data_IF_880399451980
#
_entry.id   IF_880399451980
#
_cell.length_a   1.000
_cell.length_b   1.000
_cell.length_c   1.000
_cell.angle_alpha   90.00
_cell.angle_beta   90.00
_cell.angle_gamma   90.00
#
_symmetry.space_group_name_H-M   'P 1'
#
loop_
_entity.id
_entity.type
_entity.pdbx_description
1 polymer ?
#
# COMPACT_ATOMS: atom_id res chain seq x y z
N UNK A 1 1.64 14.03 -7.40
CA UNK A 1 3.03 12.89 -7.07
C UNK A 1 2.60 11.79 -6.28
N UNK A 2 2.02 11.82 -5.32
CA UNK A 2 1.77 10.60 -4.08
C UNK A 2 0.69 10.40 -5.33
N UNK A 3 -0.45 10.28 -6.14
CA UNK A 3 -1.64 9.71 -7.21
C UNK A 3 -0.81 9.06 -8.06
N UNK A 4 0.37 8.98 -8.68
CA UNK A 4 1.20 8.34 -9.58
C UNK A 4 2.21 7.01 -9.18
N UNK A 5 2.77 7.52 -7.75
CA UNK A 5 2.93 6.07 -6.78
C UNK A 5 2.00 5.45 -6.71
N UNK A 6 0.46 5.72 -5.73
CA UNK A 6 -0.30 4.96 -5.71
C UNK A 6 -1.00 4.07 -6.54
N UNK A 7 -0.92 4.83 -7.85
CA UNK A 7 -0.97 3.94 -8.96
C UNK A 7 -0.58 2.88 -9.22
N UNK A 8 1.45 3.07 -9.24
CA UNK A 8 2.23 2.48 -9.80
C UNK A 8 1.69 1.18 -8.71
N UNK A 9 1.76 1.73 -7.75
CA UNK A 9 1.49 0.42 -6.65
C UNK A 9 0.66 -0.34 -6.78
N UNK A 10 -0.22 0.19 -7.38
CA UNK A 10 -1.81 -0.78 -7.89
C UNK A 10 -2.82 -0.38 -6.55
N UNK A 11 -2.82 0.71 -6.02
CA UNK A 11 -3.73 1.47 -4.95
C UNK A 11 -4.98 1.92 -5.78
N UNK A 12 -6.02 1.70 -5.67
CA UNK A 12 -7.03 2.22 -5.97
C UNK A 12 -7.72 3.16 -5.39
N UNK A 13 -7.77 2.96 -3.94
CA UNK A 13 -7.72 4.57 -3.54
C UNK A 13 -7.13 4.56 -2.16
N UNK A 14 -6.98 5.76 -2.11
CA UNK A 14 -5.51 6.20 -0.91
C UNK A 14 -6.60 6.89 0.74
N UNK A 15 -6.59 6.75 1.58
CA UNK A 15 -7.59 7.54 2.44
C UNK A 15 -6.68 7.50 4.10
N UNK A 16 -6.41 9.00 4.15
CA UNK A 16 -6.30 9.31 5.42
C UNK A 16 -7.02 9.50 6.75
N UNK A 17 -6.54 9.05 7.65
CA UNK A 17 -7.81 9.26 8.35
C UNK A 17 -7.63 8.54 9.99
N UNK A 18 -7.34 9.91 11.32
CA UNK A 18 -7.31 9.05 12.56
C UNK A 18 -5.67 8.78 12.61
N UNK A 19 -4.32 9.52 11.83
CA UNK A 19 -3.50 9.64 11.70
C UNK A 19 -2.90 7.99 11.67
N UNK A 20 -4.19 7.39 10.87
CA UNK A 20 -3.69 6.13 10.01
C UNK A 20 -4.12 6.02 8.61
N UNK A 21 -2.95 5.40 7.70
CA UNK A 21 -3.11 5.64 6.35
C UNK A 21 -3.62 4.11 5.80
N UNK A 22 -4.43 4.08 5.26
CA UNK A 22 -5.65 3.14 4.47
C UNK A 22 -5.71 3.25 3.38
N UNK A 23 -4.72 2.39 2.22
CA UNK A 23 -4.87 2.09 0.68
C UNK A 23 -5.30 0.79 0.91
N UNK A 24 -6.17 0.81 -0.38
CA UNK A 24 -7.44 0.17 -1.03
C UNK A 24 -6.60 -0.72 -2.23
N UNK A 25 -6.33 -1.37 -2.28
CA UNK A 25 -5.58 -2.45 -3.48
C UNK A 25 -7.07 -2.94 -4.66
N UNK A 26 -6.94 -2.92 -5.20
CA UNK A 26 -8.07 -3.01 -6.55
C UNK A 26 -9.23 -4.11 -5.88
N UNK A 27 -10.23 -3.75 -6.50
CA UNK A 27 -11.14 -4.38 -5.77
C UNK A 27 -11.65 -6.14 -6.31
N UNK A 28 -10.40 -6.26 -7.65
CA UNK A 28 -11.09 -7.87 -8.54
C UNK A 28 -9.74 -8.75 -7.79
N UNK A 29 -10.18 -9.50 -7.07
CA UNK A 29 -9.52 -10.54 -6.48
C UNK A 29 -8.74 -11.20 -8.02
N UNK A 30 -9.34 -11.36 -8.90
CA UNK A 30 -8.70 -12.06 -10.19
C UNK A 30 -8.54 -11.21 -11.50
N UNK A 31 -8.15 -10.14 -10.49
CA UNK A 31 -6.84 -9.14 -11.08
C UNK A 31 -5.13 -10.00 -11.58
N UNK A 32 -4.46 -9.66 -12.54
CA UNK A 32 -3.50 -10.17 -12.66
C UNK A 32 -2.34 -9.32 -12.01
N UNK A 33 -2.78 -8.24 -11.30
CA UNK A 33 -2.28 -7.24 -10.07
C UNK A 33 -1.86 -8.29 -9.19
N UNK A 34 -2.63 -8.90 -8.37
CA UNK A 34 -2.47 -10.06 -7.08
C UNK A 34 -1.40 -10.91 -7.79
N UNK A 35 -1.36 -11.59 -9.14
CA UNK A 35 -0.33 -12.27 -9.15
C UNK A 35 1.35 -11.53 -9.67
N UNK A 36 1.00 -10.06 -9.62
CA UNK A 36 2.31 -9.30 -10.46
C UNK A 36 3.58 -9.72 -8.95
N UNK A 37 4.31 -9.31 -9.75
CA UNK A 37 5.81 -8.94 -8.91
C UNK A 37 5.56 -8.18 -8.03
N UNK A 38 5.23 -6.90 -8.07
CA UNK A 38 4.89 -5.62 -7.47
C UNK A 38 3.82 -5.92 -6.29
N UNK A 39 2.68 -6.44 -6.36
CA UNK A 39 2.05 -7.33 -5.20
C UNK A 39 2.84 -8.03 -4.32
N UNK A 40 3.64 -8.78 -5.16
CA UNK A 40 4.66 -9.94 -4.04
C UNK A 40 5.95 -9.21 -3.01
N UNK A 41 6.45 -8.05 -4.39
CA UNK A 41 7.47 -7.07 -3.42
C UNK A 41 6.82 -6.05 -2.22
N UNK A 42 5.38 -6.43 -2.47
CA UNK A 42 4.69 -5.22 -1.52
C UNK A 42 4.43 -6.27 -0.44
N UNK A 43 4.67 -7.30 -0.14
CA UNK A 43 3.70 -8.52 0.71
C UNK A 43 5.63 -8.54 1.58
N UNK A 44 6.36 -8.79 1.17
CA UNK A 44 7.70 -8.99 1.45
C UNK A 44 8.19 -8.04 1.91
N UNK A 45 8.05 -6.53 1.40
CA UNK A 45 8.13 -5.36 1.78
C UNK A 45 7.48 -4.88 3.41
N UNK A 46 6.19 -5.29 3.42
CA UNK A 46 5.16 -5.37 4.86
C UNK A 46 5.92 -6.22 5.97
N UNK A 47 6.52 -7.38 5.50
CA UNK A 47 7.26 -8.94 6.40
C UNK A 47 8.51 -8.06 6.81
N UNK A 48 9.47 -7.65 6.21
CA UNK A 48 10.86 -7.05 5.89
C UNK A 48 10.47 -6.05 7.14
N UNK A 49 10.04 -4.74 6.82
CA UNK A 49 10.20 -3.08 6.49
C UNK A 49 9.34 -2.78 6.99
N UNK A 50 8.26 -3.14 7.73
CA UNK A 50 7.32 -1.87 8.36
C UNK A 50 6.25 -2.74 9.74
N UNK A 51 6.78 -2.17 10.98
CA UNK A 51 6.23 -2.86 12.08
C UNK A 51 5.13 -1.97 12.03
N UNK A 52 4.57 -1.07 11.78
CA UNK A 52 3.70 0.00 11.34
C UNK A 52 2.83 -0.27 10.37
N UNK A 53 3.07 -1.16 9.60
CA UNK A 53 2.28 -1.48 7.94
C UNK A 53 1.70 -2.54 8.36
N UNK A 54 0.23 -3.18 8.19
CA UNK A 54 -0.63 -4.32 7.73
C UNK A 54 -0.93 -4.32 7.01
N UNK A 55 -1.40 -5.41 6.33
CA UNK A 55 -1.85 -5.63 5.34
C UNK A 55 -3.45 -6.59 6.09
N UNK A 56 -4.50 -5.89 5.65
CA UNK A 56 -5.51 -6.31 6.25
C UNK A 56 -6.47 -6.80 4.82
N UNK A 57 -6.69 -8.50 4.79
CA UNK A 57 -7.59 -8.83 3.71
C UNK A 57 -9.28 -8.30 3.89
N UNK A 58 -10.08 -8.49 3.81
CA UNK A 58 -11.26 -8.29 3.44
C UNK A 58 -12.17 -8.71 2.69
N UNK A 59 -12.63 -9.98 2.97
CA UNK A 59 -12.90 -10.82 1.48
C UNK A 59 -12.35 -10.77 0.59
N UNK A 60 -12.60 -10.19 -1.29
CA UNK A 60 -11.80 -10.37 -2.14
C UNK A 60 -10.86 -9.30 -2.01
N UNK A 61 -11.04 -8.45 -1.01
CA UNK A 61 -10.11 -6.67 -1.02
C UNK A 61 -9.15 -6.91 -0.35
N UNK A 62 -7.86 -6.13 -0.67
CA UNK A 62 -6.65 -6.03 -0.09
C UNK A 62 -7.09 -4.59 0.35
N UNK A 63 -6.56 -4.47 1.72
CA UNK A 63 -6.34 -2.79 2.67
C UNK A 63 -5.49 -3.19 3.11
N UNK A 64 -4.63 -2.08 2.61
CA UNK A 64 -3.10 -1.80 3.53
C UNK A 64 -3.47 -0.62 4.53
N UNK A 65 -3.07 -1.16 5.62
CA UNK A 65 -3.51 0.12 7.03
C UNK A 65 -1.89 0.05 7.15
N UNK A 66 -1.46 1.06 7.37
CA UNK A 66 -0.44 2.18 8.21
C UNK A 66 -0.41 3.08 9.15
N UNK A 67 -0.41 2.61 10.80
CA UNK A 67 -0.56 3.73 11.47
C UNK A 67 0.73 4.56 11.56
N UNK A 68 0.77 5.20 12.12
CA UNK A 68 1.45 6.56 12.30
C UNK A 68 2.14 7.55 11.34
N UNK A 69 0.44 8.28 10.18
CA UNK A 69 1.01 8.69 9.14
C UNK A 69 -0.17 10.10 9.48
N UNK A 70 0.79 11.16 10.17
CA UNK A 70 -0.10 11.96 10.57
C UNK A 70 -0.07 13.42 9.44
N UNK A 71 1.07 13.06 8.57
CA UNK A 71 1.50 14.20 7.74
C UNK A 71 1.41 13.69 6.04
N UNK A 72 0.89 14.65 5.36
CA UNK A 72 1.19 14.03 3.44
C UNK A 72 2.58 14.03 3.26
N UNK A 73 3.94 14.41 4.29
CA UNK A 73 4.87 13.83 3.54
C UNK A 73 5.26 12.69 4.50
N UNK A 74 4.73 12.20 5.45
CA UNK A 74 5.25 10.59 5.65
C UNK A 74 4.65 9.70 4.95
N UNK A 75 3.68 9.99 4.33
CA UNK A 75 2.33 9.51 3.43
C UNK A 75 3.52 9.46 2.41
N UNK A 76 3.94 10.08 1.55
CA UNK A 76 4.45 10.29 0.67
C UNK A 76 6.01 9.47 0.48
N UNK A 77 6.86 9.95 1.81
CA UNK A 77 7.62 9.23 2.13
C UNK A 77 7.90 7.52 1.99
N UNK A 78 6.69 7.18 2.76
CA UNK A 78 5.99 5.60 3.06
C UNK A 78 6.05 5.17 1.48
N UNK A 79 5.17 5.35 0.37
CA UNK A 79 4.80 5.22 -0.68
C UNK A 79 6.12 5.55 -1.59
N UNK A 80 7.08 6.15 -1.60
CA UNK A 80 8.45 6.23 -2.16
C UNK A 80 9.56 5.18 -1.74
N UNK A 81 9.34 4.78 -0.19
CA UNK A 81 10.18 3.66 -0.04
C UNK A 81 9.89 2.18 -0.20
N UNK A 82 7.93 2.12 -0.26
CA UNK A 82 7.42 0.86 -0.77
C UNK A 82 8.07 0.91 -2.09
N UNK A 83 7.83 1.54 -3.03
CA UNK A 83 7.46 1.77 -4.17
C UNK A 83 9.81 1.08 -4.90
N UNK A 84 10.70 1.92 -3.96
CA UNK A 84 11.46 1.78 -4.17
C UNK A 84 12.28 0.46 -3.71
N UNK A 85 11.26 -0.33 -2.57
CA UNK A 85 11.74 -1.56 -2.52
C UNK A 85 11.51 -2.71 -3.74
N UNK A 86 10.44 -2.22 -4.38
CA UNK A 86 9.60 -3.00 -4.92
C UNK A 86 10.66 -2.89 -6.43
N UNK A 87 11.05 -1.80 -7.05
CA UNK A 87 11.51 -1.43 -8.24
C UNK A 87 13.20 -1.57 -8.09
#
# INVERSE_FOLDING_TARGET
RCRKLSVQLGFEKVLLKNDTLKCFFVSNPDSPYFQSETFTGILQFLQKGTNKAKLKQVGKNGILVVDDVKTMSALFEFLTRMHKSIA
#
